data_IF_328243518185
#
_entry.id   IF_328243518185
#
_cell.length_a   1.000
_cell.length_b   1.000
_cell.length_c   1.000
_cell.angle_alpha   90.00
_cell.angle_beta   90.00
_cell.angle_gamma   90.00
#
_symmetry.space_group_name_H-M   'P 1'
#
loop_
_entity.id
_entity.type
_entity.pdbx_description
1 polymer ?
#
# COMPACT_ATOMS: atom_id res chain seq x y z
N UNK A 1 -24.62 12.40 24.06
CA UNK A 1 -23.72 12.90 23.47
C UNK A 1 -23.89 14.46 23.06
N UNK A 2 -22.84 15.42 22.92
CA UNK A 2 -23.12 17.11 22.36
C UNK A 2 -22.52 16.95 20.90
N UNK A 3 -22.02 16.29 20.01
CA UNK A 3 -21.54 15.51 18.81
C UNK A 3 -21.78 14.16 18.72
N UNK A 4 -21.39 14.13 17.37
CA UNK A 4 -21.75 12.31 17.13
C UNK A 4 -20.71 13.02 15.67
N UNK A 5 -19.24 12.15 15.22
CA UNK A 5 -18.58 11.43 14.35
C UNK A 5 -19.06 10.21 13.67
N UNK A 6 -19.81 10.46 12.10
CA UNK A 6 -19.90 9.30 11.28
C UNK A 6 -18.81 9.16 10.56
N UNK A 7 -17.96 8.08 10.07
CA UNK A 7 -16.83 7.89 9.55
C UNK A 7 -16.52 6.40 9.61
N UNK A 8 -17.69 5.70 8.78
CA UNK A 8 -17.97 4.19 8.14
C UNK A 8 -17.76 4.01 6.83
N UNK A 9 -16.25 4.85 6.29
CA UNK A 9 -16.22 4.72 5.08
C UNK A 9 -16.46 5.54 4.03
N UNK A 10 -16.02 4.79 2.36
CA UNK A 10 -16.73 5.25 1.51
C UNK A 10 -17.59 4.36 0.92
N UNK A 11 -17.95 5.00 -0.31
CA UNK A 11 -18.98 3.99 -1.22
C UNK A 11 -18.31 4.43 -2.48
N UNK A 12 -18.40 3.82 -3.80
CA UNK A 12 -18.48 4.27 -4.81
C UNK A 12 -19.53 5.05 -5.39
N UNK A 13 -18.93 6.45 -6.37
CA UNK A 13 -20.32 7.04 -6.35
C UNK A 13 -20.75 7.25 -8.27
N UNK A 14 -21.54 5.98 -8.29
CA UNK A 14 -21.66 5.67 -9.96
C UNK A 14 -23.31 5.86 -9.68
N UNK A 15 -23.89 5.99 -9.22
CA UNK A 15 -25.02 6.28 -9.28
C UNK A 15 -25.65 7.27 -10.45
N UNK A 16 -26.56 7.51 -11.41
CA UNK A 16 -26.78 8.21 -11.87
C UNK A 16 -26.36 9.00 -12.89
N UNK A 17 -25.23 7.97 -13.59
CA UNK A 17 -24.10 8.48 -14.25
C UNK A 17 -24.58 8.01 -15.55
N UNK A 18 -25.86 7.26 -16.11
CA UNK A 18 -26.58 6.63 -17.14
C UNK A 18 -25.31 5.23 -17.28
N UNK A 19 -24.78 4.72 -16.60
CA UNK A 19 -23.65 3.17 -16.58
C UNK A 19 -24.52 2.12 -17.16
N UNK A 20 -25.52 2.21 -16.56
CA UNK A 20 -26.14 0.92 -17.32
C UNK A 20 -26.83 1.10 -18.04
N UNK A 21 -27.45 2.20 -18.48
CA UNK A 21 -27.93 2.57 -20.10
C UNK A 21 -27.13 2.54 -21.41
N UNK A 22 -25.55 2.32 -20.93
CA UNK A 22 -24.59 1.91 -22.24
C UNK A 22 -23.98 0.80 -21.99
N UNK A 23 -24.38 -0.08 -20.65
CA UNK A 23 -24.41 -1.28 -20.36
C UNK A 23 -22.67 -1.71 -19.97
N UNK A 24 -22.62 -0.47 -19.53
CA UNK A 24 -21.28 -0.83 -17.95
C UNK A 24 -21.97 -1.59 -16.43
N UNK A 25 -21.02 -2.80 -16.46
CA UNK A 25 -20.94 -3.59 -15.62
C UNK A 25 -20.50 -2.58 -14.40
N UNK A 26 -21.58 -3.24 -13.06
CA UNK A 26 -21.22 -2.65 -11.90
C UNK A 26 -21.32 -3.72 -11.12
N UNK A 27 -20.64 -3.68 -9.87
CA UNK A 27 -20.00 -4.66 -9.07
C UNK A 27 -20.15 -4.16 -7.57
N UNK A 28 -21.09 -4.50 -6.94
CA UNK A 28 -21.39 -3.86 -5.87
C UNK A 28 -21.58 -2.04 -5.24
N UNK A 29 -22.07 -2.11 -6.92
CA UNK A 29 -21.68 -0.29 -6.80
C UNK A 29 -20.52 0.22 -7.54
N UNK A 30 -19.49 -0.32 -7.77
CA UNK A 30 -18.51 -0.23 -8.08
C UNK A 30 -18.32 -0.56 -9.80
N UNK A 31 -17.71 0.33 -10.73
CA UNK A 31 -17.34 -0.17 -12.19
C UNK A 31 -16.30 -1.15 -12.28
N UNK A 32 -16.68 -2.04 -12.46
CA UNK A 32 -15.90 -3.03 -12.95
C UNK A 32 -14.86 -2.75 -14.37
N UNK A 33 -13.27 -3.23 -13.76
CA UNK A 33 -12.59 -2.63 -14.89
C UNK A 33 -11.36 -4.13 -14.67
N UNK A 34 -10.88 -4.30 -15.73
CA UNK A 34 -9.40 -5.10 -15.80
C UNK A 34 -7.92 -4.27 -15.12
N UNK A 35 -6.82 -5.25 -15.56
CA UNK A 35 -6.07 -4.43 -14.99
C UNK A 35 -4.99 -3.50 -16.15
N UNK A 36 -5.82 -2.54 -17.28
CA UNK A 36 -5.44 -1.43 -18.02
C UNK A 36 -6.71 -0.75 -18.04
N UNK A 37 -7.73 -0.83 -16.58
CA UNK A 37 -8.41 0.21 -16.15
C UNK A 37 -9.94 0.39 -17.46
N UNK A 38 -9.66 -0.73 -18.20
CA UNK A 38 -10.98 -0.79 -19.25
C UNK A 38 -12.22 -1.34 -18.75
N UNK A 39 -13.62 -1.16 -19.03
CA UNK A 39 -15.00 -1.70 -18.79
C UNK A 39 -14.60 -2.81 -19.65
N UNK A 40 -16.05 -3.18 -19.57
CA UNK A 40 -16.77 -4.64 -20.45
C UNK A 40 -17.03 -3.51 -21.93
N UNK A 41 -17.37 -2.17 -21.89
CA UNK A 41 -17.41 -1.63 -22.82
C UNK A 41 -16.38 -0.91 -23.64
N UNK A 42 -16.11 -1.18 -24.89
CA UNK A 42 -15.20 -0.88 -25.56
C UNK A 42 -15.18 0.76 -25.49
N UNK A 43 -13.70 1.35 -25.45
CA UNK A 43 -13.97 2.71 -25.30
C UNK A 43 -14.78 3.30 -24.02
N UNK A 44 -14.34 3.12 -23.18
CA UNK A 44 -14.94 3.54 -21.82
C UNK A 44 -14.03 2.50 -20.70
N UNK A 45 -13.86 3.97 -19.79
CA UNK A 45 -12.82 2.99 -18.58
C UNK A 45 -12.80 3.78 -17.50
N UNK A 46 -12.20 3.51 -16.35
CA UNK A 46 -13.08 3.86 -15.24
C UNK A 46 -11.76 3.49 -14.36
N UNK A 47 -11.21 4.95 -13.35
CA UNK A 47 -10.10 5.21 -12.41
C UNK A 47 -11.06 5.80 -11.63
N UNK A 48 -10.11 5.65 -10.27
CA UNK A 48 -10.11 6.38 -8.86
C UNK A 48 -11.31 5.48 -7.98
N UNK A 49 -12.18 6.17 -7.33
CA UNK A 49 -12.85 6.12 -6.35
C UNK A 49 -14.21 4.69 -6.63
N UNK A 50 -14.51 5.61 -8.31
CA UNK A 50 -15.63 4.89 -8.92
C UNK A 50 -15.24 3.23 -9.28
N UNK A 51 -14.31 3.17 -9.73
CA UNK A 51 -14.30 1.08 -9.77
C UNK A 51 -13.87 0.49 -8.43
N UNK A 52 -13.72 1.37 -7.52
CA UNK A 52 -13.78 0.60 -6.00
C UNK A 52 -12.76 -0.54 -5.45
N UNK A 53 -11.54 -0.84 -6.14
CA UNK A 53 -10.67 -1.22 -6.02
C UNK A 53 -9.51 -0.56 -5.31
N UNK A 54 -9.37 0.63 -4.88
CA UNK A 54 -8.75 1.66 -3.88
C UNK A 54 -9.15 2.77 -3.70
N UNK A 55 -9.36 3.31 -3.14
CA UNK A 55 -10.01 4.47 -2.39
C UNK A 55 -9.17 5.78 -2.45
N UNK A 56 -7.75 5.50 -3.12
CA UNK A 56 -6.49 6.58 -2.50
C UNK A 56 -6.43 7.60 -3.69
N UNK A 57 -5.90 8.76 -3.21
CA UNK A 57 -5.86 9.40 -4.46
C UNK A 57 -4.41 9.12 -4.86
N UNK A 58 -3.70 8.74 -4.76
CA UNK A 58 -2.15 8.05 -5.85
C UNK A 58 -2.69 6.71 -5.87
N UNK A 59 -3.51 6.22 -5.72
CA UNK A 59 -3.94 4.93 -6.59
C UNK A 59 -4.56 5.12 -7.94
N UNK A 60 -5.22 6.53 -7.86
CA UNK A 60 -6.23 6.77 -8.60
C UNK A 60 -5.32 7.87 -9.56
N UNK A 61 -4.43 8.47 -9.52
CA UNK A 61 -3.18 9.36 -10.71
C UNK A 61 -2.39 7.93 -10.91
N UNK A 62 -2.24 6.93 -10.58
CA UNK A 62 -1.54 5.56 -11.27
C UNK A 62 -2.95 5.14 -12.23
N UNK A 63 -3.73 4.74 -11.81
CA UNK A 63 -4.82 4.28 -12.86
C UNK A 63 -5.30 5.14 -13.79
N UNK A 64 -5.11 6.10 -13.69
CA UNK A 64 -5.06 7.24 -15.01
C UNK A 64 -3.87 7.35 -15.76
N UNK A 65 -2.62 7.35 -15.59
CA UNK A 65 -1.69 7.27 -15.85
C UNK A 65 -1.99 5.65 -17.29
N UNK A 66 -1.98 4.58 -16.42
CA UNK A 66 -2.39 3.47 -17.08
C UNK A 66 -3.78 3.40 -17.95
N UNK A 67 -4.62 4.35 -18.30
CA UNK A 67 -5.74 4.27 -18.52
C UNK A 67 -5.10 4.75 -19.87
N UNK A 68 -4.50 6.17 -19.43
CA UNK A 68 -3.83 6.82 -21.01
C UNK A 68 -2.99 6.10 -21.82
N UNK A 69 -2.16 5.40 -21.10
CA UNK A 69 -1.18 4.35 -21.87
C UNK A 69 -1.95 3.55 -22.79
N UNK A 70 -3.23 2.98 -22.00
CA UNK A 70 -3.69 1.78 -22.67
C UNK A 70 -4.44 2.33 -23.77
N UNK A 71 -5.28 3.79 -23.86
CA UNK A 71 -5.60 4.06 -24.72
C UNK A 71 -4.93 4.93 -25.82
N UNK A 72 -3.59 4.84 -25.53
CA UNK A 72 -2.41 5.38 -26.60
C UNK A 72 -1.34 4.15 -27.12
N UNK A 73 -2.39 2.92 -26.55
CA UNK A 73 -1.71 1.69 -27.52
C UNK A 73 -0.56 1.47 -26.69
N UNK A 74 0.17 2.12 -25.80
CA UNK A 74 1.09 1.43 -25.22
C UNK A 74 1.43 0.19 -24.01
N UNK A 75 2.21 0.00 -23.87
CA UNK A 75 2.09 -1.31 -22.71
C UNK A 75 2.21 -0.90 -21.14
N UNK A 76 0.98 -0.95 -20.80
CA UNK A 76 0.91 -0.53 -19.40
C UNK A 76 -0.08 -1.34 -18.34
N UNK A 77 -0.18 -2.01 -17.26
CA UNK A 77 -0.98 -2.22 -16.06
C UNK A 77 -0.41 -1.77 -15.08
N UNK A 78 -1.58 -1.82 -14.14
CA UNK A 78 -1.98 -1.58 -12.91
C UNK A 78 -1.55 -2.70 -11.89
N UNK A 79 -0.78 -2.71 -11.20
CA UNK A 79 -0.55 -3.81 -9.90
C UNK A 79 -1.28 -2.94 -8.51
N UNK A 80 -1.83 -3.85 -8.05
CA UNK A 80 -2.47 -3.12 -6.46
C UNK A 80 -1.34 -3.75 -5.16
N UNK A 81 -0.09 -4.86 -5.37
CA UNK A 81 0.18 -5.42 -4.82
C UNK A 81 1.27 -4.61 -3.90
N UNK A 82 1.52 -2.99 -3.93
CA UNK A 82 2.25 -2.79 -3.38
C UNK A 82 1.54 -1.33 -3.08
N UNK A 83 0.43 -0.94 -2.75
CA UNK A 83 -0.39 0.51 -2.62
C UNK A 83 0.41 0.71 -0.93
N UNK A 84 0.86 1.62 -0.64
CA UNK A 84 0.56 2.35 0.47
C UNK A 84 -0.59 2.79 1.02
N UNK A 85 -0.64 2.58 2.01
CA UNK A 85 -2.26 3.39 2.94
C UNK A 85 -1.94 4.03 4.35
N UNK A 86 -2.20 5.39 4.31
CA UNK A 86 -1.70 6.30 5.44
C UNK A 86 -3.04 6.68 6.22
N UNK A 87 -3.15 6.71 7.43
CA UNK A 87 -3.70 7.13 8.36
C UNK A 87 -3.23 8.19 9.08
N UNK A 88 -3.44 9.43 9.03
CA UNK A 88 -2.65 10.74 8.92
C UNK A 88 -2.87 11.21 10.53
N UNK A 89 -3.08 10.19 11.60
CA UNK A 89 -2.65 10.76 13.25
C UNK A 89 -1.08 11.20 13.27
N UNK A 90 -1.51 11.06 15.00
CA UNK A 90 0.15 11.17 15.66
C UNK A 90 0.09 10.34 16.98
N UNK A 91 0.75 9.10 16.47
CA UNK A 91 1.77 9.10 15.47
C UNK A 91 1.06 8.45 14.49
N UNK A 92 1.25 8.36 13.39
CA UNK A 92 1.21 8.02 12.05
C UNK A 92 0.89 6.58 12.02
N UNK A 93 -0.01 5.74 11.45
CA UNK A 93 -0.33 4.30 10.92
C UNK A 93 -0.18 4.28 9.63
N UNK A 94 0.88 3.56 8.75
CA UNK A 94 0.97 3.00 7.71
C UNK A 94 1.02 1.88 7.24
N UNK A 95 0.62 1.28 6.02
CA UNK A 95 0.86 -0.08 5.82
C UNK A 95 1.15 -0.45 4.33
N UNK A 96 2.12 -1.49 3.73
CA UNK A 96 1.82 -1.57 2.32
C UNK A 96 2.06 -2.97 2.31
N UNK A 97 0.96 -3.93 0.88
CA UNK A 97 1.34 -4.73 1.27
C UNK A 97 0.61 -5.98 2.02
N UNK A 98 0.82 -7.24 2.28
CA UNK A 98 0.05 -8.38 2.88
C UNK A 98 0.34 -7.87 4.40
N UNK A 99 -0.87 -7.81 4.97
CA UNK A 99 -0.83 -8.23 6.38
C UNK A 99 -0.56 -9.32 6.59
N UNK A 100 -0.29 -9.50 8.14
CA UNK A 100 0.34 -11.80 8.38
C UNK A 100 -1.08 -12.52 7.91
N UNK A 101 -2.21 -11.85 8.48
CA UNK A 101 -3.36 -12.85 8.34
C UNK A 101 -3.68 -13.01 6.75
N UNK A 102 -3.07 -11.90 5.75
CA UNK A 102 -3.48 -11.99 4.60
C UNK A 102 -2.83 -13.04 3.74
N UNK A 103 -1.36 -12.97 4.16
CA UNK A 103 -0.40 -13.37 3.34
C UNK A 103 -0.27 -14.73 4.07
N UNK A 104 -0.84 -15.18 5.23
CA UNK A 104 -1.41 -16.40 5.61
C UNK A 104 -2.65 -17.47 5.49
N UNK A 105 -3.82 -16.45 4.65
CA UNK A 105 -4.74 -16.97 3.88
C UNK A 105 -4.95 -17.18 2.40
N UNK A 106 -3.41 -16.39 2.09
CA UNK A 106 -3.03 -16.92 0.61
C UNK A 106 -2.04 -18.48 0.44
N UNK A 107 -1.66 -19.04 1.54
CA UNK A 107 -1.17 -19.94 1.60
C UNK A 107 0.28 -19.73 1.82
N UNK A 108 1.24 -18.40 2.15
CA UNK A 108 2.26 -17.83 2.25
C UNK A 108 2.99 -18.41 3.90
N UNK A 109 3.87 -19.26 3.33
CA UNK A 109 5.12 -19.56 4.56
C UNK A 109 5.33 -18.06 5.13
N UNK A 110 4.96 -17.17 6.32
CA UNK A 110 5.80 -16.11 6.31
C UNK A 110 6.68 -16.04 8.06
N UNK A 111 7.66 -15.27 7.89
CA UNK A 111 8.26 -15.09 8.96
C UNK A 111 7.62 -13.32 9.06
N UNK A 112 7.72 -12.98 10.60
CA UNK A 112 7.23 -11.86 10.87
C UNK A 112 8.39 -11.13 11.95
N UNK A 113 8.82 -10.13 11.19
CA UNK A 113 9.47 -9.18 12.27
C UNK A 113 9.06 -8.26 12.87
N UNK A 114 9.23 -8.11 14.06
CA UNK A 114 8.00 -6.66 14.81
C UNK A 114 9.71 -5.96 15.70
N UNK A 115 9.81 -5.02 15.17
CA UNK A 115 11.18 -4.29 16.10
C UNK A 115 10.25 -2.87 16.85
N UNK A 116 10.46 -2.50 17.75
CA UNK A 116 10.92 -0.89 18.30
C UNK A 116 10.58 -0.12 17.78
N UNK A 117 10.50 0.99 17.30
CA UNK A 117 11.02 2.24 16.69
C UNK A 117 12.23 2.52 17.25
N UNK A 118 12.39 2.50 18.60
CA UNK A 118 13.74 2.92 19.44
C UNK A 118 14.78 2.43 18.59
N UNK A 119 14.80 1.42 17.79
CA UNK A 119 16.10 1.19 17.26
C UNK A 119 16.62 2.17 15.87
N UNK A 120 15.84 3.20 15.63
CA UNK A 120 15.86 3.92 14.99
C UNK A 120 16.83 5.49 16.33
N UNK A 121 17.59 5.53 16.03
CA UNK A 121 18.29 6.73 17.08
C UNK A 121 17.65 8.31 16.24
N UNK A 122 17.43 8.53 15.69
CA UNK A 122 17.06 9.90 14.99
C UNK A 122 15.44 9.63 15.30
N UNK A 123 14.56 8.45 15.18
CA UNK A 123 13.31 8.59 15.94
C UNK A 123 13.24 8.78 17.18
N UNK A 124 14.10 8.48 18.11
CA UNK A 124 13.96 8.52 19.68
C UNK A 124 14.15 10.15 19.95
N UNK A 125 15.79 10.88 18.99
CA UNK A 125 16.14 11.96 19.34
C UNK A 125 14.65 12.90 19.15
N UNK A 126 13.59 12.25 17.90
CA UNK A 126 12.62 13.78 17.87
C UNK A 126 10.98 12.85 18.62
N UNK A 127 10.92 12.33 18.89
CA UNK A 127 9.73 11.95 19.63
C UNK A 127 10.36 10.91 21.04
N UNK A 128 9.82 11.71 22.05
CA UNK A 128 10.26 11.53 23.58
C UNK A 128 9.16 10.49 23.81
N UNK A 129 10.03 9.64 24.56
CA UNK A 129 9.89 7.99 24.42
C UNK A 129 9.95 7.02 23.47
N UNK A 130 10.10 7.18 22.56
CA UNK A 130 10.33 6.95 21.66
C UNK A 130 9.56 5.59 21.00
N UNK A 131 7.92 5.54 21.56
CA UNK A 131 7.09 4.57 21.38
C UNK A 131 6.84 4.87 19.62
N UNK A 132 6.68 3.25 19.53
CA UNK A 132 6.21 2.93 17.78
C UNK A 132 6.64 1.67 17.64
N UNK A 133 6.01 0.84 16.74
CA UNK A 133 6.26 -0.21 16.23
C UNK A 133 6.57 -0.12 14.08
N UNK A 134 7.85 -1.19 14.03
CA UNK A 134 7.51 -1.24 13.23
C UNK A 134 7.46 -2.75 12.33
N UNK A 135 6.96 -3.26 11.51
CA UNK A 135 6.53 -4.45 11.49
C UNK A 135 6.82 -4.92 9.65
N UNK A 136 7.66 -5.88 9.85
CA UNK A 136 8.13 -6.66 7.72
C UNK A 136 7.58 -7.94 8.06
N UNK A 137 6.54 -8.08 6.84
CA UNK A 137 6.27 -9.76 6.68
C UNK A 137 6.69 -10.33 5.05
N UNK A 138 7.47 -11.24 5.47
CA UNK A 138 8.20 -11.62 4.73
C UNK A 138 8.05 -13.04 4.13
N UNK A 139 8.12 -13.48 2.84
CA UNK A 139 7.55 -14.53 2.72
C UNK A 139 9.28 -15.32 2.54
N UNK A 140 9.41 -16.85 3.49
CA UNK A 140 10.64 -17.49 4.11
C UNK A 140 10.74 -18.22 2.73
N UNK A 141 10.22 -18.66 1.61
CA UNK A 141 10.35 -19.21 0.24
C UNK A 141 11.30 -18.38 -1.09
N UNK A 142 10.67 -17.36 -1.48
CA UNK A 142 10.95 -16.48 -1.80
C UNK A 142 12.22 -15.66 -1.08
N UNK A 143 12.17 -15.42 0.07
CA UNK A 143 12.81 -14.42 1.04
C UNK A 143 12.73 -13.31 0.58
N UNK A 144 11.74 -12.63 0.59
CA UNK A 144 11.11 -11.20 -0.08
C UNK A 144 10.08 -10.75 0.74
N UNK A 145 10.02 -9.68 1.15
CA UNK A 145 9.35 -8.59 2.00
C UNK A 145 7.67 -8.55 0.67
N UNK A 146 6.36 -9.00 1.91
CA UNK A 146 5.39 -9.21 1.33
C UNK A 146 4.42 -8.33 2.10
N UNK A 147 4.82 -7.57 2.78
CA UNK A 147 4.38 -6.25 3.60
C UNK A 147 4.94 -6.09 4.29
N UNK A 148 4.53 -4.64 5.09
CA UNK A 148 4.93 -4.10 6.04
C UNK A 148 4.19 -3.34 6.82
N UNK A 149 3.79 -2.84 8.15
CA UNK A 149 2.89 -1.69 8.60
C UNK A 149 3.70 -1.02 10.08
N UNK A 150 3.66 0.04 9.79
CA UNK A 150 4.51 0.91 11.08
C UNK A 150 3.53 1.89 11.61
N UNK A 151 3.28 2.18 13.03
CA UNK A 151 3.27 2.87 13.82
C UNK A 151 3.92 3.96 14.57
N UNK A 152 4.57 5.09 13.24
CA UNK A 152 5.74 6.21 13.90
C UNK A 152 5.68 7.15 13.50
N UNK A 153 5.44 8.48 13.50
CA UNK A 153 5.90 9.50 13.08
C UNK A 153 7.02 9.41 12.26
N UNK A 154 6.54 10.20 10.75
CA UNK A 154 7.19 9.94 9.56
C UNK A 154 6.85 8.50 8.36
N UNK A 155 6.05 7.67 9.12
CA UNK A 155 5.77 6.57 8.68
C UNK A 155 5.10 6.53 7.30
N UNK A 156 4.55 7.51 6.68
CA UNK A 156 4.27 8.04 5.46
C UNK A 156 5.18 8.30 4.52
N UNK A 157 6.28 8.86 4.63
CA UNK A 157 7.59 8.62 4.13
C UNK A 157 8.71 7.39 3.72
N UNK A 158 8.45 6.72 4.89
CA UNK A 158 9.47 5.41 4.45
C UNK A 158 8.88 4.45 3.66
N UNK A 159 7.63 4.60 4.69
CA UNK A 159 6.49 3.24 3.72
C UNK A 159 6.58 2.77 2.49
N UNK A 160 6.86 3.58 1.69
CA UNK A 160 7.23 4.05 0.25
C UNK A 160 7.88 3.08 -0.88
N UNK A 161 8.96 3.18 0.43
CA UNK A 161 10.25 2.49 0.22
C UNK A 161 10.58 0.96 0.18
N UNK A 162 9.22 0.64 1.57
CA UNK A 162 9.03 -0.70 1.14
C UNK A 162 7.81 -1.60 0.23
N UNK A 163 6.96 -0.26 -0.35
CA UNK A 163 6.35 -0.30 -1.66
C UNK A 163 7.27 -1.00 -2.55
N UNK A 164 8.18 -0.25 -2.89
CA UNK A 164 9.58 -0.36 -3.79
C UNK A 164 9.64 -1.77 -3.61
N UNK A 165 10.62 -1.89 -2.46
CA UNK A 165 10.69 -3.46 -2.56
C UNK A 165 9.93 -4.62 -2.99
N UNK A 166 8.66 -4.50 -2.49
CA UNK A 166 7.34 -4.96 -2.73
C UNK A 166 7.57 -5.34 -4.13
N UNK A 167 7.29 -3.86 -4.96
CA UNK A 167 6.93 -4.60 -6.53
C UNK A 167 8.02 -5.00 -6.96
N UNK A 168 9.46 -4.89 -6.68
CA UNK A 168 10.41 -5.32 -7.59
C UNK A 168 10.61 -6.65 -6.91
N UNK A 169 10.25 -7.19 -6.13
CA UNK A 169 10.60 -8.57 -5.35
C UNK A 169 11.75 -8.51 -4.86
N UNK A 170 12.38 -7.61 -4.58
CA UNK A 170 13.72 -7.65 -3.71
C UNK A 170 14.04 -8.46 -2.83
N UNK A 171 14.86 -9.29 -2.40
CA UNK A 171 15.77 -9.74 -1.80
C UNK A 171 15.80 -9.65 -0.48
N UNK A 172 15.44 -9.70 0.60
CA UNK A 172 15.91 -9.39 2.19
C UNK A 172 17.15 -9.52 2.10
N UNK A 173 17.64 -10.31 1.75
CA UNK A 173 19.65 -10.10 1.67
C UNK A 173 20.02 -8.90 0.74
N UNK A 174 19.60 -8.53 -0.04
CA UNK A 174 19.90 -7.25 -0.61
C UNK A 174 19.20 -6.05 0.07
N UNK A 175 18.38 -6.06 0.89
CA UNK A 175 17.63 -5.11 2.05
C UNK A 175 18.80 -4.54 2.84
N UNK A 176 18.93 -6.02 3.31
CA UNK A 176 20.04 -5.96 4.28
C UNK A 176 21.62 -5.19 3.92
N UNK A 177 21.84 -5.01 2.74
CA UNK A 177 23.08 -4.24 2.10
C UNK A 177 23.01 -3.30 1.92
N UNK A 178 21.47 -2.92 1.77
CA UNK A 178 21.13 -1.20 1.32
C UNK A 178 21.43 -0.31 2.16
N UNK A 179 22.30 0.71 1.87
CA UNK A 179 22.79 2.00 2.66
C UNK A 179 21.89 2.75 2.50
N UNK A 180 21.45 3.20 4.09
CA UNK A 180 20.24 4.31 4.58
C UNK A 180 21.28 5.32 4.70
N UNK A 181 20.43 6.55 4.97
CA UNK A 181 20.88 8.15 5.23
C UNK A 181 21.33 7.88 6.70
N UNK A 182 22.35 8.07 7.82
CA UNK A 182 22.44 8.23 8.83
C UNK A 182 22.55 9.68 9.74
N UNK A 183 21.80 10.59 10.36
CA UNK A 183 20.93 9.26 11.30
C UNK A 183 19.20 9.91 10.50
N UNK A 184 18.68 8.63 9.86
CA UNK A 184 17.34 8.75 9.62
C UNK A 184 16.44 7.88 10.36
N UNK A 185 14.67 8.38 10.38
CA UNK A 185 13.89 7.24 10.41
C UNK A 185 13.97 6.08 9.66
N UNK A 186 13.83 6.07 8.52
CA UNK A 186 14.05 5.14 7.85
C UNK A 186 14.89 3.89 7.68
N UNK A 187 16.10 4.17 8.52
CA UNK A 187 16.73 3.10 9.17
C UNK A 187 16.39 1.76 9.39
N UNK A 188 15.16 2.00 10.07
CA UNK A 188 13.83 1.06 10.92
C UNK A 188 13.90 -0.04 10.09
N UNK A 189 13.69 0.00 8.15
CA UNK A 189 13.88 -1.20 7.43
C UNK A 189 14.53 -1.52 7.21
N UNK A 190 16.16 -1.20 7.24
CA UNK A 190 17.27 -2.10 7.56
C UNK A 190 17.81 -2.91 8.41
N UNK A 191 17.36 -1.97 9.67
CA UNK A 191 17.44 -2.95 11.26
C UNK A 191 16.38 -3.92 11.24
N UNK A 192 15.12 -3.52 10.58
CA UNK A 192 14.51 -4.80 10.58
C UNK A 192 14.42 -5.48 9.96
N UNK A 193 15.13 -5.66 8.69
CA UNK A 193 15.13 -6.80 8.08
C UNK A 193 16.78 -7.62 8.25
N UNK A 194 17.62 -6.84 9.36
CA UNK A 194 18.97 -7.68 9.50
C UNK A 194 18.15 -8.67 10.81
N UNK A 195 17.24 -8.54 11.47
CA UNK A 195 16.49 -9.51 12.18
C UNK A 195 15.91 -10.82 11.73
N UNK A 196 15.86 -10.65 10.28
CA UNK A 196 15.39 -12.15 9.68
C UNK A 196 16.62 -12.80 9.90
N UNK A 197 16.62 -13.97 9.52
CA UNK A 197 17.65 -15.18 9.47
C UNK A 197 17.80 -15.70 8.32
#
# INVERSE_FOLDING_TARGET
ADRVLVALGRRPNSRDLGLESVGVLLENGAVRTDCHMRTNVPGIYAVGDVNGKSMLAHTAYREAEVAVHTILGQKDTMSYRAIPSVLYTIPELSSVGLTEEEAKAQGLDVAVVRIPMAYSGRYVAENENGDGIFKLVIDKKLRTVVGAQALANYSSEFIAVVGVFIELAVPIDLIKKQVFPHPTVAEIIREAACQFA
#
